data_IF_289462013275
#
_entry.id   IF_289462013275
#
_cell.length_a   1.000
_cell.length_b   1.000
_cell.length_c   1.000
_cell.angle_alpha   90.00
_cell.angle_beta   90.00
_cell.angle_gamma   90.00
#
_symmetry.space_group_name_H-M   'P 1'
#
loop_
_entity.id
_entity.type
_entity.pdbx_description
1 polymer ?
#
# COMPACT_ATOMS: atom_id res chain seq x y z
N UNK A 1 4.39 6.45 -14.90
CA UNK A 1 5.33 7.04 -13.95
C UNK A 1 6.29 6.39 -13.86
N UNK A 2 7.11 7.12 -12.65
CA UNK A 2 8.74 6.33 -12.23
C UNK A 2 7.75 5.74 -10.70
N UNK A 3 8.34 4.74 -10.39
CA UNK A 3 7.75 4.07 -9.06
C UNK A 3 7.71 4.84 -7.54
N UNK A 4 8.79 6.19 -7.34
CA UNK A 4 8.36 7.13 -6.60
C UNK A 4 7.04 7.66 -6.96
N UNK A 5 6.81 8.45 -8.40
CA UNK A 5 5.75 9.33 -8.67
C UNK A 5 4.31 8.78 -8.29
N UNK A 6 4.43 7.60 -8.07
CA UNK A 6 3.36 6.38 -7.62
C UNK A 6 2.85 6.02 -6.30
N UNK A 7 3.74 6.40 -5.76
CA UNK A 7 4.49 6.04 -4.00
C UNK A 7 3.21 7.25 -3.70
N UNK A 8 4.02 8.17 -3.89
CA UNK A 8 3.66 9.86 -4.20
C UNK A 8 2.44 10.36 -4.28
N UNK A 9 2.19 9.51 -5.23
CA UNK A 9 0.26 9.86 -5.80
C UNK A 9 -0.58 9.44 -5.02
N UNK A 10 -0.50 8.35 -4.26
CA UNK A 10 -0.79 7.24 -2.87
C UNK A 10 -0.83 7.64 -1.90
N UNK A 11 0.05 8.06 -1.33
CA UNK A 11 0.13 9.26 -0.23
C UNK A 11 -0.34 10.59 -0.14
N UNK A 12 -0.74 11.06 -1.52
CA UNK A 12 -0.90 12.39 -1.93
C UNK A 12 -2.67 12.00 -1.65
N UNK A 13 -3.08 10.74 -2.37
CA UNK A 13 -4.44 10.54 -1.46
C UNK A 13 -5.36 10.36 -0.91
N UNK A 14 -4.16 10.14 0.07
CA UNK A 14 -4.91 10.00 1.51
C UNK A 14 -5.31 10.60 2.68
N UNK A 15 -4.64 12.06 1.90
CA UNK A 15 -5.29 13.21 2.19
C UNK A 15 -4.27 13.71 3.98
N UNK A 16 -4.42 14.65 4.29
CA UNK A 16 -3.34 15.19 5.60
C UNK A 16 -3.46 14.02 6.62
N UNK A 17 -2.45 14.12 7.47
CA UNK A 17 -1.90 13.19 8.37
C UNK A 17 -2.49 13.98 9.69
N UNK A 18 -3.24 14.62 9.91
CA UNK A 18 -3.79 15.38 10.94
C UNK A 18 -4.20 15.28 12.11
N UNK A 19 -3.15 15.02 13.26
CA UNK A 19 -3.31 14.43 14.20
C UNK A 19 -4.07 15.28 15.48
N UNK A 20 -5.95 15.34 15.04
CA UNK A 20 -6.46 16.01 15.47
C UNK A 20 -6.16 17.60 15.92
N UNK A 21 -5.81 18.41 14.68
CA UNK A 21 -5.83 19.82 15.26
C UNK A 21 -7.24 20.63 16.20
N UNK A 22 -6.84 20.44 17.42
CA UNK A 22 -7.45 21.19 18.97
C UNK A 22 -6.88 20.20 20.10
N UNK A 23 -6.08 20.70 20.73
CA UNK A 23 -5.79 20.84 22.31
C UNK A 23 -4.22 21.14 22.28
N UNK A 24 -4.29 22.74 22.73
CA UNK A 24 -2.85 22.94 23.21
C UNK A 24 -2.59 23.03 25.07
N UNK A 25 -2.56 21.50 24.93
CA UNK A 25 -2.64 20.97 26.27
C UNK A 25 -1.74 20.01 26.04
N UNK A 26 -0.48 19.11 25.97
CA UNK A 26 0.57 18.26 26.09
C UNK A 26 -0.16 17.06 27.81
N UNK A 27 -0.34 17.45 28.56
CA UNK A 27 -0.90 16.57 29.21
C UNK A 27 -2.56 16.09 29.08
N UNK A 28 -3.16 16.62 28.24
CA UNK A 28 -4.64 16.51 27.49
C UNK A 28 -4.15 15.18 26.64
N UNK A 29 -3.19 15.91 25.58
CA UNK A 29 -2.44 14.80 24.87
C UNK A 29 -2.32 13.59 25.35
N UNK A 30 -1.36 13.60 26.56
CA UNK A 30 -1.08 12.27 27.13
C UNK A 30 -2.46 11.39 27.77
N UNK A 31 -3.04 12.01 27.91
CA UNK A 31 -4.55 11.43 29.03
C UNK A 31 -5.35 10.59 27.21
N UNK A 32 -5.93 11.26 26.50
CA UNK A 32 -6.05 11.68 25.34
C UNK A 32 -5.93 10.10 24.18
N UNK A 33 -4.31 10.55 23.74
CA UNK A 33 -3.63 10.22 23.20
C UNK A 33 -3.22 8.44 24.26
N UNK A 34 -4.05 7.94 25.41
CA UNK A 34 -3.59 7.46 26.46
C UNK A 34 -4.33 5.72 25.92
N UNK A 35 -5.10 5.63 24.85
CA UNK A 35 -5.23 4.25 24.19
C UNK A 35 -5.84 4.66 22.95
N UNK A 36 -7.35 5.33 23.10
CA UNK A 36 -8.44 4.74 21.99
C UNK A 36 -7.67 6.07 20.51
N UNK A 37 -7.23 6.74 20.78
CA UNK A 37 -7.01 7.95 19.69
C UNK A 37 -5.90 7.80 19.07
N UNK A 38 -4.66 7.00 19.69
CA UNK A 38 -3.47 6.42 19.27
C UNK A 38 -3.47 4.94 18.54
N UNK A 39 -4.37 4.35 19.02
CA UNK A 39 -4.39 3.01 18.40
C UNK A 39 -5.23 3.01 16.87
N UNK A 40 -6.32 4.17 16.64
CA UNK A 40 -7.12 4.95 15.74
C UNK A 40 -5.91 5.40 14.68
N UNK A 41 -5.31 5.97 15.09
CA UNK A 41 -3.93 6.24 14.50
C UNK A 41 -3.16 5.54 13.67
N UNK A 42 -2.59 4.51 15.15
CA UNK A 42 -1.84 3.31 14.73
C UNK A 42 -2.90 2.08 13.61
N UNK A 43 -3.62 2.24 13.58
CA UNK A 43 -4.88 1.13 12.60
C UNK A 43 -4.66 1.84 10.85
N UNK A 44 -4.80 2.64 10.94
CA UNK A 44 -5.08 3.88 9.91
C UNK A 44 -3.78 4.14 8.86
N UNK A 45 -2.65 3.97 9.41
CA UNK A 45 -1.28 3.74 9.24
C UNK A 45 -0.88 2.35 8.44
N UNK A 46 -1.54 1.37 9.78
CA UNK A 46 -1.59 0.47 8.99
C UNK A 46 -2.07 0.28 7.48
N UNK A 47 -3.55 0.44 7.76
CA UNK A 47 -4.03 0.62 6.83
C UNK A 47 -3.66 1.29 5.06
N UNK A 48 -3.25 2.08 5.02
CA UNK A 48 -2.24 3.08 4.50
C UNK A 48 -1.17 2.29 4.25
N UNK A 49 -0.39 1.13 4.84
CA UNK A 49 0.30 0.57 4.24
C UNK A 49 0.19 -0.62 3.50
N UNK A 50 -1.55 -1.40 3.79
CA UNK A 50 -1.34 -2.52 3.06
C UNK A 50 -1.53 -2.17 1.87
N UNK A 51 -2.48 -0.96 1.34
CA UNK A 51 -3.17 -0.44 0.30
C UNK A 51 -1.91 -0.13 -0.44
N UNK A 52 -1.13 0.97 0.26
CA UNK A 52 0.39 1.11 -0.61
C UNK A 52 1.25 0.28 -1.53
N UNK A 53 1.24 -0.90 -0.56
CA UNK A 53 1.88 -2.06 -0.79
C UNK A 53 1.17 -3.16 -1.60
N UNK A 54 -0.20 -3.12 -2.04
CA UNK A 54 -1.26 -3.90 -2.15
C UNK A 54 -0.71 -3.04 -4.19
N UNK A 55 -1.28 -1.65 -3.83
CA UNK A 55 -1.83 -1.06 -5.33
C UNK A 55 -0.67 -0.69 -5.99
N UNK A 56 0.83 -0.70 -5.50
CA UNK A 56 2.24 -0.83 -5.79
C UNK A 56 2.51 -2.29 -6.75
N UNK A 57 2.34 -3.04 -5.97
CA UNK A 57 2.28 -4.54 -5.71
C UNK A 57 1.46 -4.90 -8.08
N UNK A 58 0.19 -4.59 -7.62
CA UNK A 58 -0.64 -4.97 -8.96
C UNK A 58 -0.51 -3.96 -10.02
N UNK A 59 0.69 -2.52 -9.99
CA UNK A 59 0.61 -1.92 -10.81
C UNK A 59 1.78 -2.50 -11.86
N UNK A 60 3.08 -2.90 -10.56
CA UNK A 60 4.54 -3.62 -10.94
C UNK A 60 4.19 -5.03 -11.79
N UNK A 61 2.78 -5.72 -11.05
CA UNK A 61 2.81 -7.03 -11.66
C UNK A 61 1.94 -6.43 -13.24
N UNK A 62 1.48 -5.34 -13.65
CA UNK A 62 0.63 -5.36 -14.17
C UNK A 62 -0.84 -5.44 -14.63
N UNK A 63 -1.16 -5.78 -13.29
CA UNK A 63 -3.05 -6.24 -12.75
C UNK A 63 -3.93 -5.05 -12.92
N UNK A 64 -3.03 -3.88 -12.64
CA UNK A 64 -3.92 -2.48 -13.01
C UNK A 64 -2.43 -1.67 -13.89
N UNK A 65 -3.59 -0.64 -14.34
CA UNK A 65 -3.06 0.70 -15.23
C UNK A 65 -2.85 1.73 -14.60
N UNK A 66 -2.24 2.64 -14.97
CA UNK A 66 -1.55 4.50 -13.58
C UNK A 66 -2.94 4.70 -14.12
N UNK A 67 -4.08 4.24 -15.64
CA UNK A 67 -5.87 5.04 -15.01
C UNK A 67 -6.58 4.08 -14.13
N UNK A 68 -6.18 3.33 -14.04
CA UNK A 68 -7.03 2.16 -12.94
C UNK A 68 -6.61 2.50 -11.68
N UNK A 69 -5.36 3.31 -11.56
CA UNK A 69 -5.27 3.46 -10.22
C UNK A 69 -6.04 4.86 -9.49
N UNK A 70 -6.34 5.71 -10.96
CA UNK A 70 -7.25 7.17 -10.10
C UNK A 70 -8.83 6.67 -9.85
N UNK A 71 -9.01 5.59 -10.10
CA UNK A 71 -10.25 4.67 -9.35
C UNK A 71 -10.79 4.83 -8.26
N UNK A 72 -9.11 4.50 -7.75
CA UNK A 72 -9.43 3.96 -5.96
C UNK A 72 -9.46 5.93 -5.63
N UNK A 73 -9.54 6.68 -5.70
CA UNK A 73 -8.87 7.89 -4.98
C UNK A 73 -10.03 8.07 -4.08
N UNK A 74 -11.16 8.06 -4.50
CA UNK A 74 -12.51 8.44 -3.85
C UNK A 74 -12.37 7.39 -2.59
N UNK A 75 -12.05 6.18 -2.54
CA UNK A 75 -12.01 5.21 -1.68
C UNK A 75 -10.66 5.64 -0.34
N UNK A 76 -9.69 6.06 -0.75
CA UNK A 76 -8.36 6.49 -0.08
C UNK A 76 -8.63 7.93 1.15
N UNK A 77 -9.86 8.45 0.65
CA UNK A 77 -9.73 10.03 1.09
C UNK A 77 -10.28 9.42 2.92
N UNK A 78 -11.13 8.58 3.23
CA UNK A 78 -11.52 8.54 4.76
C UNK A 78 -11.31 7.40 5.24
N UNK A 79 -10.70 7.32 6.60
CA UNK A 79 -10.10 6.18 7.43
C UNK A 79 -11.12 5.15 6.89
N UNK A 80 -12.41 5.23 7.13
CA UNK A 80 -13.47 3.90 7.26
C UNK A 80 -13.47 3.56 5.63
N UNK A 81 -13.30 4.35 4.93
CA UNK A 81 -12.94 3.68 3.84
C UNK A 81 -11.82 2.98 3.24
N UNK A 82 -10.59 3.30 3.80
CA UNK A 82 -9.08 2.84 3.59
C UNK A 82 -9.19 1.56 4.59
N UNK A 83 -10.01 1.35 5.41
CA UNK A 83 -10.32 0.11 6.66
C UNK A 83 -11.04 -0.78 6.09
N UNK A 84 -12.01 -0.70 5.07
CA UNK A 84 -12.94 -1.26 4.19
C UNK A 84 -11.66 -2.15 3.19
N UNK A 85 -11.38 -1.01 2.48
CA UNK A 85 -10.58 -1.48 1.24
C UNK A 85 -9.39 -2.28 1.70
N UNK A 86 -8.22 -1.82 2.43
CA UNK A 86 -7.41 -2.28 3.25
C UNK A 86 -7.42 -4.18 3.83
N UNK A 87 -9.03 -4.66 4.08
CA UNK A 87 -9.60 -5.63 4.52
C UNK A 87 -9.65 -6.34 3.04
N UNK A 88 -10.15 -5.46 2.49
CA UNK A 88 -10.33 -6.59 1.00
C UNK A 88 -9.22 -7.23 0.32
N UNK A 89 -8.71 -5.90 0.35
CA UNK A 89 -7.38 -6.53 0.19
C UNK A 89 -6.42 -7.55 0.52
N UNK A 90 -6.32 -7.77 1.95
CA UNK A 90 -5.99 -8.65 2.41
C UNK A 90 -6.88 -9.94 2.08
N UNK A 91 -8.04 -10.32 2.45
CA UNK A 91 -8.50 -10.84 1.90
C UNK A 91 -8.53 -11.88 0.88
N UNK A 92 -8.42 -10.80 -0.40
CA UNK A 92 -8.86 -11.38 -1.89
C UNK A 92 -7.07 -12.02 -1.95
N UNK A 93 -6.16 -11.56 -1.06
CA UNK A 93 -4.36 -11.99 -1.04
C UNK A 93 -4.49 -13.11 -0.16
N UNK A 94 -6.03 -13.76 0.58
CA UNK A 94 -5.61 -15.24 1.62
C UNK A 94 -5.76 -16.33 0.78
N UNK A 95 -6.29 -16.17 -0.54
CA UNK A 95 -6.40 -17.51 -1.45
C UNK A 95 -5.01 -17.75 -2.20
N UNK A 96 -4.01 -16.87 -2.01
CA UNK A 96 -2.70 -17.17 -2.48
C UNK A 96 -1.74 -17.39 -1.41
N UNK A 97 -2.11 -17.54 0.40
CA UNK A 97 -1.09 -17.84 1.29
C UNK A 97 -0.81 -19.02 1.02
N UNK A 98 -1.55 -19.77 0.05
CA UNK A 98 -1.24 -21.14 0.24
C UNK A 98 0.29 -21.78 -0.88
N UNK A 99 0.72 -20.72 -1.23
CA UNK A 99 2.09 -20.07 -2.29
C UNK A 99 2.68 -19.61 -1.15
N UNK A 100 2.83 -19.54 -0.21
CA UNK A 100 3.57 -18.79 0.37
C UNK A 100 4.63 -19.91 1.30
N UNK A 101 5.90 -19.58 0.69
CA UNK A 101 7.39 -20.23 1.28
C UNK A 101 6.68 -20.83 2.66
N UNK A 102 6.73 -21.92 2.73
CA UNK A 102 6.63 -22.11 4.27
C UNK A 102 7.78 -22.22 5.38
N UNK A 103 7.84 -21.55 5.92
CA UNK A 103 8.99 -21.22 6.51
C UNK A 103 10.05 -22.10 6.87
N UNK A 104 10.72 -23.05 6.03
CA UNK A 104 11.99 -23.80 6.44
C UNK A 104 12.99 -23.79 5.23
N UNK A 105 12.95 -22.84 4.08
CA UNK A 105 13.68 -23.50 2.87
C UNK A 105 13.79 -21.92 1.86
N UNK A 106 15.31 -21.17 1.99
CA UNK A 106 15.06 -19.82 1.01
C UNK A 106 13.65 -19.25 0.38
N UNK A 107 13.71 -17.79 0.63
CA UNK A 107 13.06 -17.38 -0.29
C UNK A 107 13.47 -17.34 -1.71
N UNK A 108 13.50 -18.32 -2.63
CA UNK A 108 13.84 -18.67 -4.00
C UNK A 108 14.51 -17.48 -4.28
N UNK A 109 15.62 -17.78 -4.55
CA UNK A 109 16.78 -16.81 -5.16
C UNK A 109 16.01 -16.10 -6.62
N UNK A 110 16.06 -14.92 -6.72
CA UNK A 110 15.07 -14.34 -7.66
C UNK A 110 15.72 -14.97 -8.79
N UNK A 111 15.28 -15.53 -10.08
CA UNK A 111 15.55 -16.08 -10.49
C UNK A 111 15.88 -14.91 -12.29
N UNK A 112 16.95 -14.40 -12.79
CA UNK A 112 16.82 -13.62 -13.81
C UNK A 112 16.21 -13.61 -15.17
N UNK A 113 15.59 -12.60 -14.99
CA UNK A 113 14.35 -12.91 -16.48
C UNK A 113 14.74 -13.58 -17.56
N UNK A 114 14.34 -14.37 -18.48
CA UNK A 114 15.37 -14.75 -19.14
C UNK A 114 14.39 -13.72 -20.24
N UNK A 115 15.07 -12.93 -21.36
CA UNK A 115 14.52 -12.16 -21.79
C UNK A 115 13.95 -12.96 -23.30
N UNK A 116 12.26 -13.19 -23.45
CA UNK A 116 11.90 -13.71 -24.19
C UNK A 116 11.97 -12.70 -25.60
N UNK A 117 11.92 -13.41 -26.79
CA UNK A 117 12.53 -12.69 -28.15
C UNK A 117 10.96 -11.25 -28.06
N UNK A 118 10.44 -11.23 -27.71
CA UNK A 118 9.35 -10.24 -27.91
C UNK A 118 9.43 -9.41 -26.16
N UNK A 119 9.78 -8.49 -26.21
CA UNK A 119 9.95 -7.30 -24.80
C UNK A 119 8.35 -7.30 -24.56
N UNK A 120 7.99 -7.54 -23.27
CA UNK A 120 6.52 -6.93 -22.51
C UNK A 120 7.06 -5.58 -22.73
N UNK A 121 5.92 -4.76 -23.34
CA UNK A 121 5.90 -2.85 -23.55
C UNK A 121 6.25 -2.44 -22.80
N UNK A 122 6.09 -2.87 -21.11
CA UNK A 122 6.47 -2.16 -19.87
C UNK A 122 8.05 -2.54 -19.32
N UNK A 123 8.62 -3.32 -19.96
CA UNK A 123 10.52 -4.03 -19.06
C UNK A 123 11.48 -3.14 -20.47
N UNK A 124 11.86 -2.01 -19.95
CA UNK A 124 12.97 -1.79 -20.85
C UNK A 124 13.81 -1.99 -20.13
N UNK A 125 15.30 -3.30 -20.31
CA UNK A 125 16.15 -3.76 -20.37
C UNK A 125 17.14 -2.57 -20.46
N UNK A 126 17.74 -1.25 -19.23
CA UNK A 126 18.90 -0.75 -19.73
C UNK A 126 19.69 -1.54 -19.34
N UNK A 127 20.75 -1.74 -20.63
CA UNK A 127 22.22 -2.34 -20.82
C UNK A 127 23.49 -1.14 -20.37
N UNK A 128 24.87 -1.82 -19.76
CA UNK A 128 25.54 -0.99 -19.30
C UNK A 128 26.51 -1.00 -20.90
#
# INVERSE_FOLDING_TARGET
>A
MHLDEIVNWIDSAFGDESPGAACADVEALTRIMGTTGFQRYLKDQVNRQIIRDYLTNALVLGEITEGGLAAFASQLVSEESRATLALFMLMSSVEEAKDLPVASGDLGTLKPLTPTPKPRSHIKLVTS
#
